data_IF_536563130611
#
_entry.id   IF_536563130611
#
_cell.length_a   1.000
_cell.length_b   1.000
_cell.length_c   1.000
_cell.angle_alpha   90.00
_cell.angle_beta   90.00
_cell.angle_gamma   90.00
#
_symmetry.space_group_name_H-M   'P 1'
#
loop_
_entity.id
_entity.type
_entity.pdbx_description
1 polymer ?
#
# COMPACT_ATOMS: atom_id res chain seq x y z
N UNK A 1 -6.78 17.93 -13.91
CA UNK A 1 -7.54 16.53 -14.05
C UNK A 1 -6.20 15.97 -12.82
N UNK A 2 -7.09 15.55 -11.32
CA UNK A 2 -5.83 15.04 -10.26
C UNK A 2 -5.77 13.51 -10.92
N UNK A 3 -4.67 13.00 -11.86
CA UNK A 3 -4.39 11.68 -12.73
C UNK A 3 -4.87 10.67 -11.65
N UNK A 4 -4.59 10.80 -10.07
CA UNK A 4 -4.52 9.60 -9.31
C UNK A 4 -5.52 9.86 -7.92
N UNK A 5 -6.26 8.93 -7.82
CA UNK A 5 -7.16 9.45 -6.83
C UNK A 5 -7.31 8.42 -5.54
N UNK A 6 -7.41 8.48 -4.39
CA UNK A 6 -7.70 7.79 -3.74
C UNK A 6 -8.26 6.04 -3.52
N UNK A 7 -9.46 5.91 -4.54
CA UNK A 7 -10.13 4.65 -5.05
C UNK A 7 -8.69 4.08 -6.50
N UNK A 8 -8.53 5.01 -7.07
CA UNK A 8 -7.66 4.20 -7.79
C UNK A 8 -6.08 3.53 -7.19
N UNK A 9 -5.81 4.16 -5.78
CA UNK A 9 -4.54 3.79 -5.48
C UNK A 9 -5.25 2.41 -4.75
N UNK A 10 -6.12 2.40 -4.07
CA UNK A 10 -6.85 1.32 -3.45
C UNK A 10 -6.87 0.00 -4.08
N UNK A 11 -7.62 -0.04 -5.55
CA UNK A 11 -7.49 -0.89 -6.76
C UNK A 11 -6.20 -1.22 -6.90
N UNK A 12 -4.97 -0.62 -7.52
CA UNK A 12 -4.01 -1.24 -7.67
C UNK A 12 -3.83 -1.85 -6.54
N UNK A 13 -3.33 -1.28 -5.11
CA UNK A 13 -2.98 -2.21 -3.89
C UNK A 13 -4.00 -3.98 -3.83
N UNK A 14 -5.06 -3.61 -4.55
CA UNK A 14 -5.16 -4.93 -4.24
C UNK A 14 -5.50 -5.99 -5.56
N UNK A 15 -5.23 -5.50 -6.63
CA UNK A 15 -4.88 -6.32 -7.92
C UNK A 15 -3.22 -6.59 -7.73
N UNK A 16 -2.30 -6.10 -7.20
CA UNK A 16 -1.13 -6.18 -6.94
C UNK A 16 -0.47 -7.29 -5.59
N UNK A 17 -1.80 -7.25 -5.12
CA UNK A 17 -2.12 -8.32 -3.85
C UNK A 17 -2.70 -9.76 -4.69
N UNK A 18 -3.70 -9.60 -5.49
CA UNK A 18 -4.21 -10.64 -5.45
C UNK A 18 -3.57 -11.40 -6.35
N UNK A 19 -2.48 -10.94 -7.51
CA UNK A 19 -1.61 -11.48 -8.33
C UNK A 19 -0.39 -11.96 -7.83
N UNK A 20 -0.28 -12.24 -6.56
CA UNK A 20 0.68 -13.05 -5.74
C UNK A 20 0.24 -13.89 -5.01
N UNK A 21 1.12 -14.82 -4.64
CA UNK A 21 0.96 -16.01 -3.76
C UNK A 21 0.31 -15.43 -2.52
N UNK A 22 -0.11 -16.04 -1.64
CA UNK A 22 -0.68 -16.25 -0.37
C UNK A 22 0.44 -15.63 0.77
N UNK A 23 0.00 -14.70 1.52
CA UNK A 23 1.00 -13.88 2.63
C UNK A 23 1.75 -13.17 2.18
N UNK A 24 2.02 -13.37 0.37
CA UNK A 24 3.31 -12.48 0.23
C UNK A 24 2.60 -11.01 0.59
N UNK A 25 3.36 -10.11 -0.16
CA UNK A 25 3.44 -8.51 0.15
C UNK A 25 4.24 -7.84 -0.69
N UNK A 26 3.64 -6.63 -0.66
CA UNK A 26 4.38 -5.51 -1.98
C UNK A 26 4.56 -4.49 -1.04
N UNK A 27 4.98 -3.37 -1.65
CA UNK A 27 5.30 -2.18 -0.86
C UNK A 27 4.71 -0.65 -1.78
N UNK A 28 5.06 0.05 -0.85
CA UNK A 28 4.21 1.57 -1.45
C UNK A 28 4.46 1.71 -3.07
N UNK A 29 5.92 1.65 -3.38
CA UNK A 29 6.75 2.01 -4.57
C UNK A 29 6.10 1.20 -5.76
N UNK A 30 5.68 -0.41 -5.20
CA UNK A 30 5.33 -1.43 -6.02
C UNK A 30 3.52 -0.82 -6.97
N UNK A 31 3.23 -0.15 -6.13
CA UNK A 31 1.87 0.42 -6.24
C UNK A 31 2.30 1.84 -6.92
N UNK A 32 3.40 2.94 -6.17
CA UNK A 32 3.37 4.02 -7.43
C UNK A 32 3.87 3.67 -8.53
N UNK A 33 4.80 2.58 -8.60
CA UNK A 33 5.28 2.27 -10.32
C UNK A 33 3.86 1.58 -11.45
N UNK A 34 3.16 1.12 -10.76
CA UNK A 34 1.76 0.80 -11.17
C UNK A 34 1.17 1.99 -11.81
N UNK A 35 1.07 2.76 -11.01
CA UNK A 35 0.11 4.10 -11.59
C UNK A 35 0.93 4.88 -12.30
N UNK A 36 2.58 5.13 -12.49
CA UNK A 36 2.63 5.94 -13.25
C UNK A 36 4.15 5.54 -13.52
N UNK A 37 4.64 5.81 -15.28
CA UNK A 37 5.79 4.87 -15.14
C UNK A 37 7.30 6.26 -15.03
N UNK A 38 6.84 7.33 -14.97
CA UNK A 38 8.36 8.50 -14.85
C UNK A 38 8.68 8.05 -13.69
N UNK A 39 9.47 8.91 -13.29
CA UNK A 39 10.47 8.67 -11.70
C UNK A 39 9.81 9.42 -10.86
N UNK A 40 9.67 10.65 -11.09
CA UNK A 40 9.93 11.86 -10.36
C UNK A 40 8.00 11.71 -10.06
N UNK A 41 6.88 11.43 -10.72
CA UNK A 41 5.85 11.30 -11.06
C UNK A 41 5.53 10.14 -9.92
N UNK A 42 5.81 8.69 -9.88
CA UNK A 42 5.42 7.95 -8.88
C UNK A 42 6.06 7.92 -7.57
N UNK A 43 7.75 8.85 -7.29
CA UNK A 43 7.70 9.30 -6.13
C UNK A 43 7.12 10.23 -5.44
N UNK A 44 6.44 10.94 -6.39
CA UNK A 44 5.18 12.23 -5.74
C UNK A 44 4.09 11.50 -5.04
N UNK A 45 3.48 10.27 -5.43
CA UNK A 45 2.66 9.51 -5.17
C UNK A 45 2.33 8.90 -3.66
N UNK A 46 3.61 8.88 -3.07
CA UNK A 46 4.28 7.65 -2.11
C UNK A 46 3.55 7.77 -1.05
N UNK A 47 3.21 9.47 -0.69
CA UNK A 47 2.77 9.44 0.27
C UNK A 47 1.25 9.35 0.27
N UNK A 48 0.32 9.37 -0.67
CA UNK A 48 -0.98 9.37 -0.75
C UNK A 48 -1.27 7.52 -0.84
N UNK A 49 -0.03 7.02 -1.30
CA UNK A 49 -0.18 5.57 -1.25
C UNK A 49 0.10 5.13 0.35
N UNK A 50 0.98 5.75 1.25
CA UNK A 50 0.41 5.32 2.35
C UNK A 50 -0.55 5.69 3.25
N UNK A 51 -1.07 6.57 3.04
CA UNK A 51 -2.46 7.31 3.30
C UNK A 51 -3.30 6.84 3.01
N UNK A 52 -3.86 5.79 2.09
CA UNK A 52 -4.69 5.06 1.56
C UNK A 52 -4.48 3.74 2.07
N UNK A 53 -3.26 3.18 2.38
CA UNK A 53 -2.88 2.04 2.92
C UNK A 53 -2.93 1.93 4.24
N UNK A 54 -2.74 3.32 5.25
CA UNK A 54 -3.09 3.68 6.42
C UNK A 54 -5.23 3.33 6.89
N UNK A 55 -5.58 4.04 5.71
CA UNK A 55 -7.07 3.63 5.96
C UNK A 55 -7.47 2.44 5.67
N UNK A 56 -7.29 1.71 4.71
CA UNK A 56 -7.50 0.10 4.69
C UNK A 56 -7.13 -0.19 5.70
N UNK A 57 -5.36 -0.35 6.12
CA UNK A 57 -5.51 -1.12 7.71
C UNK A 57 -6.12 -0.68 8.91
N UNK A 58 -6.86 0.76 8.91
CA UNK A 58 -7.75 1.11 9.91
C UNK A 58 -8.79 0.29 9.94
N UNK A 59 -9.09 0.31 8.57
CA UNK A 59 -10.39 -0.89 8.71
C UNK A 59 -10.33 -2.14 8.42
N UNK A 60 -9.71 -2.78 8.90
CA UNK A 60 -8.71 -3.87 8.70
C UNK A 60 -8.74 -4.67 7.50
N UNK A 61 -8.99 -3.99 6.40
CA UNK A 61 -8.98 -4.76 4.98
C UNK A 61 -7.71 -5.27 4.95
N UNK A 62 -6.37 -4.70 5.20
CA UNK A 62 -4.98 -4.53 5.30
C UNK A 62 -4.12 -4.79 6.09
N UNK A 63 -3.15 -5.56 5.92
CA UNK A 63 -1.78 -5.53 7.12
C UNK A 63 -1.05 -4.91 6.94
N UNK A 64 -0.40 -4.29 7.84
CA UNK A 64 0.26 -2.90 7.45
C UNK A 64 1.87 -3.61 8.56
N UNK A 65 3.06 -3.71 7.68
CA UNK A 65 3.59 -4.06 8.45
C UNK A 65 5.34 -3.85 8.47
N UNK A 66 6.39 -3.95 9.37
CA UNK A 66 7.75 -3.91 9.07
C UNK A 66 8.09 -4.92 9.60
N UNK A 67 8.78 -5.62 8.41
CA UNK A 67 9.02 -7.46 8.15
C UNK A 67 8.12 -8.03 8.74
N UNK A 68 8.03 -8.81 10.01
CA UNK A 68 6.76 -9.47 10.34
C UNK A 68 6.31 -8.92 11.57
N UNK A 69 6.48 -7.92 12.18
CA UNK A 69 5.93 -6.51 12.92
C UNK A 69 4.56 -6.20 11.97
N UNK A 70 3.70 -6.34 12.59
CA UNK A 70 2.06 -5.25 12.54
C UNK A 70 2.34 -3.80 12.81
N UNK A 71 2.48 -2.82 12.09
CA UNK A 71 2.02 -1.46 12.81
C UNK A 71 1.07 -0.84 13.24
N UNK A 72 0.95 -0.02 13.99
CA UNK A 72 -0.38 0.53 14.18
C UNK A 72 -0.43 1.84 12.90
N UNK A 73 -1.47 1.74 12.79
CA UNK A 73 -2.27 2.57 11.50
C UNK A 73 -1.86 3.92 11.75
N UNK A 74 -2.00 4.86 13.31
CA UNK A 74 -2.29 5.86 13.92
C UNK A 74 -0.86 6.39 13.99
N UNK A 75 -0.04 5.39 14.03
CA UNK A 75 1.42 5.72 14.11
C UNK A 75 2.64 4.94 13.51
N UNK A 76 2.60 4.77 12.57
CA UNK A 76 3.62 3.74 11.89
C UNK A 76 5.10 4.13 11.26
N UNK A 77 5.45 5.65 11.69
CA UNK A 77 6.79 6.14 11.92
C UNK A 77 7.23 6.36 10.72
N UNK A 78 8.22 6.39 10.43
CA UNK A 78 9.14 6.71 8.70
C UNK A 78 10.07 5.58 8.79
N UNK A 79 10.26 5.08 7.56
CA UNK A 79 10.57 4.15 6.65
C UNK A 79 10.09 2.90 6.20
N UNK A 80 10.62 2.11 5.47
CA UNK A 80 10.19 0.84 4.79
C UNK A 80 8.87 0.03 5.47
N UNK A 81 7.51 0.29 4.51
CA UNK A 81 6.89 -1.07 4.92
C UNK A 81 6.30 -1.91 4.14
N UNK A 82 5.64 -3.02 4.91
CA UNK A 82 4.78 -3.70 3.44
C UNK A 82 3.41 -4.39 3.81
N UNK A 83 3.15 -4.22 2.58
CA UNK A 83 1.00 -4.40 2.53
C UNK A 83 0.83 -5.41 2.38
N UNK A 84 0.09 -6.05 2.78
CA UNK A 84 -0.27 -7.64 3.08
C UNK A 84 -1.91 -7.73 3.39
N UNK A 85 -2.31 -8.84 2.75
CA UNK A 85 -4.03 -9.05 2.58
C UNK A 85 -4.11 -9.32 3.98
N UNK A 86 -5.33 -9.36 4.97
CA UNK A 86 -5.55 -9.93 5.87
C UNK A 86 -4.90 -11.21 6.02
N UNK A 87 -4.98 -11.63 6.85
CA UNK A 87 -4.52 -13.24 7.89
C UNK A 87 -5.98 -13.75 7.68
N UNK A 88 -6.31 -14.79 6.80
CA UNK A 88 -7.34 -15.83 6.76
C UNK A 88 -7.71 -16.00 8.25
N UNK A 89 -8.96 -15.32 8.74
CA UNK A 89 -9.08 -16.46 10.50
C UNK A 89 -9.28 -18.20 10.31
#
# INVERSE_FOLDING_TARGET
>A
MRAVDDARIEHVIFDLLAARADGASICPSDVARALHDDERAWRALLPCVRDVAMQLARHRRLRFTRGAATLDPEAPGRGPIRLRLPARA
#
